data_IF_207779984675
#
_entry.id   IF_207779984675
#
_cell.length_a   1.000
_cell.length_b   1.000
_cell.length_c   1.000
_cell.angle_alpha   90.00
_cell.angle_beta   90.00
_cell.angle_gamma   90.00
#
_symmetry.space_group_name_H-M   'P 1'
#
loop_
_entity.id
_entity.type
_entity.pdbx_description
1 polymer ?
#
# COMPACT_ATOMS: atom_id res chain seq x y z
N UNK A 1 33.11 5.55 19.94
CA UNK A 1 32.46 4.35 18.91
C UNK A 1 32.59 4.69 17.71
N UNK A 2 32.56 4.12 16.57
CA UNK A 2 32.65 4.15 14.96
C UNK A 2 31.42 4.58 13.99
N UNK A 3 31.70 5.76 13.66
CA UNK A 3 30.43 6.21 13.01
C UNK A 3 30.01 5.51 11.87
N UNK A 4 30.33 4.40 11.47
CA UNK A 4 30.36 3.54 9.98
C UNK A 4 29.45 2.14 10.90
N UNK A 5 29.34 1.83 12.11
CA UNK A 5 29.20 0.73 12.80
C UNK A 5 27.56 0.65 12.43
N UNK A 6 26.69 1.82 12.21
CA UNK A 6 25.35 1.39 12.38
C UNK A 6 25.32 1.55 10.95
N UNK A 7 25.76 1.95 9.46
CA UNK A 7 25.42 1.95 8.13
C UNK A 7 25.45 0.10 7.89
N UNK A 8 27.00 -0.12 8.60
CA UNK A 8 27.25 -1.13 8.19
C UNK A 8 26.75 -2.33 8.78
N UNK A 9 26.15 -2.35 10.11
CA UNK A 9 25.12 -3.37 10.75
C UNK A 9 23.78 -2.74 10.14
N UNK A 10 22.86 -1.93 9.21
CA UNK A 10 22.23 -1.42 8.68
C UNK A 10 21.86 -2.43 7.16
N UNK A 11 23.11 -2.58 6.65
CA UNK A 11 23.22 -3.39 5.32
C UNK A 11 23.33 -4.56 5.19
N UNK A 12 23.80 -5.08 6.46
CA UNK A 12 24.25 -6.82 6.79
C UNK A 12 22.61 -7.03 7.39
N UNK A 13 21.99 -6.30 7.64
CA UNK A 13 20.60 -6.79 8.18
C UNK A 13 19.91 -6.63 6.96
N UNK A 14 19.65 -5.97 5.86
CA UNK A 14 19.00 -5.65 4.76
C UNK A 14 19.51 -7.24 4.04
N UNK A 15 20.63 -7.35 4.19
CA UNK A 15 21.11 -8.70 3.22
C UNK A 15 20.89 -9.97 4.19
N UNK A 16 20.75 -10.28 4.97
CA UNK A 16 20.84 -11.06 6.10
C UNK A 16 18.97 -11.69 6.02
N UNK A 17 18.34 -10.65 6.19
CA UNK A 17 16.95 -10.57 6.14
C UNK A 17 16.07 -10.28 4.75
N UNK A 18 17.10 -10.53 3.77
CA UNK A 18 16.27 -10.15 2.33
C UNK A 18 15.20 -10.63 1.95
N UNK A 19 14.99 -11.89 2.40
CA UNK A 19 13.51 -12.95 2.06
C UNK A 19 12.01 -12.06 2.32
N UNK A 20 12.33 -11.16 3.74
CA UNK A 20 11.13 -10.23 3.99
C UNK A 20 11.50 -8.69 3.24
N UNK A 21 12.58 -8.46 3.13
CA UNK A 21 12.84 -6.99 2.55
C UNK A 21 12.76 -6.85 1.10
N UNK A 22 12.83 -7.91 0.10
CA UNK A 22 12.43 -7.90 -0.75
C UNK A 22 11.06 -7.96 -1.63
N UNK A 23 9.89 -8.53 -0.84
CA UNK A 23 8.85 -7.92 -1.32
C UNK A 23 8.35 -6.86 -0.70
N UNK A 24 9.13 -6.02 0.19
CA UNK A 24 8.60 -4.71 0.31
C UNK A 24 9.28 -3.68 -0.42
N UNK A 25 10.31 -4.15 -0.84
CA UNK A 25 11.32 -3.50 -1.84
C UNK A 25 10.52 -3.24 -3.56
N UNK A 26 10.33 -4.33 -3.43
CA UNK A 26 8.98 -4.71 -4.74
C UNK A 26 8.24 -4.13 -4.72
N UNK A 27 7.76 -4.21 -3.67
CA UNK A 27 6.17 -3.06 -3.58
C UNK A 27 6.29 -1.59 -3.85
N UNK A 28 7.70 -1.05 -3.22
CA UNK A 28 8.33 0.46 -3.27
C UNK A 28 8.28 0.64 -4.89
N UNK A 29 9.33 -0.15 -5.55
CA UNK A 29 9.51 -0.49 -6.78
C UNK A 29 8.50 0.26 -7.32
N UNK A 30 7.21 -0.97 -7.99
CA UNK A 30 6.24 -0.82 -8.72
C UNK A 30 5.46 0.28 -8.47
N UNK A 31 4.95 0.59 -6.71
CA UNK A 31 4.55 1.64 -6.91
C UNK A 31 4.97 3.38 -7.27
N UNK A 32 6.03 2.75 -6.88
CA UNK A 32 6.36 4.33 -7.43
C UNK A 32 7.30 4.71 -8.88
N UNK A 33 7.08 3.34 -9.36
CA UNK A 33 6.95 2.96 -11.00
C UNK A 33 5.59 3.50 -11.93
N UNK A 34 4.79 3.15 -10.79
CA UNK A 34 3.38 3.19 -11.50
C UNK A 34 3.12 4.71 -11.40
N UNK A 35 3.16 5.66 -9.69
CA UNK A 35 3.38 6.66 -10.05
C UNK A 35 3.88 7.75 -10.79
N UNK A 36 5.30 7.07 -11.41
CA UNK A 36 5.98 7.95 -11.62
C UNK A 36 5.64 7.63 -13.49
N UNK A 37 4.80 6.85 -14.24
CA UNK A 37 4.59 6.75 -15.17
C UNK A 37 3.44 7.59 -15.23
N UNK A 38 2.20 7.51 -14.17
CA UNK A 38 1.07 8.70 -14.52
C UNK A 38 1.38 9.84 -14.79
N UNK A 39 2.28 10.33 -13.38
CA UNK A 39 3.13 11.77 -13.99
C UNK A 39 3.57 12.23 -15.14
N UNK A 40 4.13 11.33 -15.55
CA UNK A 40 4.67 11.28 -17.02
C UNK A 40 3.66 11.53 -17.88
N UNK A 41 2.45 10.79 -17.96
CA UNK A 41 1.87 10.76 -19.00
C UNK A 41 1.03 12.07 -18.87
N UNK A 42 0.77 12.65 -17.88
CA UNK A 42 0.27 14.08 -17.47
C UNK A 42 1.15 15.35 -18.20
N UNK A 43 2.44 15.18 -18.22
CA UNK A 43 3.28 16.00 -18.20
C UNK A 43 3.81 15.93 -20.09
N UNK A 44 3.19 15.06 -20.58
CA UNK A 44 3.50 14.97 -22.21
C UNK A 44 2.90 15.97 -22.98
N UNK A 45 3.12 17.44 -22.99
CA UNK A 45 2.69 18.59 -23.72
C UNK A 45 2.82 18.32 -24.87
N UNK A 46 3.08 17.28 -25.72
CA UNK A 46 3.45 17.35 -27.53
C UNK A 46 2.10 16.57 -27.88
N UNK A 47 0.71 16.19 -27.39
CA UNK A 47 -0.37 15.58 -27.78
C UNK A 47 -0.91 16.91 -28.35
N UNK A 48 -1.58 16.19 -29.83
CA UNK A 48 -2.17 16.96 -30.59
C UNK A 48 -3.65 17.08 -30.52
N UNK A 49 -4.21 18.30 -30.31
CA UNK A 49 -5.93 18.61 -29.60
C UNK A 49 -6.18 18.78 -28.47
N UNK A 50 -6.17 20.27 -28.43
CA UNK A 50 -6.28 21.42 -27.15
C UNK A 50 -7.37 20.55 -25.83
N UNK A 51 -8.38 20.62 -26.63
CA UNK A 51 -9.24 20.16 -25.65
C UNK A 51 -9.83 18.61 -25.37
N UNK A 52 -8.82 18.09 -26.13
CA UNK A 52 -9.36 16.58 -25.40
C UNK A 52 -8.02 16.15 -24.40
N UNK A 53 -6.92 16.76 -24.95
CA UNK A 53 -5.77 17.01 -23.90
C UNK A 53 -5.56 17.28 -22.33
N UNK A 54 -6.67 18.53 -22.75
CA UNK A 54 -7.20 18.84 -21.29
C UNK A 54 -7.58 17.96 -20.19
N UNK A 55 -8.80 17.15 -20.86
CA UNK A 55 -9.34 16.15 -19.92
C UNK A 55 -8.39 14.96 -19.90
N UNK A 56 -7.64 14.27 -20.60
CA UNK A 56 -6.66 13.16 -20.40
C UNK A 56 -5.97 13.46 -19.41
N UNK A 57 -5.20 14.98 -19.09
CA UNK A 57 -4.42 15.96 -18.15
C UNK A 57 -4.81 15.39 -16.87
N UNK A 58 -6.50 16.09 -16.61
CA UNK A 58 -7.06 15.71 -15.18
C UNK A 58 -7.11 14.35 -14.71
N UNK A 59 -7.59 13.34 -16.06
CA UNK A 59 -7.73 12.23 -15.34
C UNK A 59 -6.46 11.48 -15.09
N UNK A 60 -5.15 11.73 -15.81
CA UNK A 60 -3.95 11.16 -15.19
C UNK A 60 -3.87 11.51 -13.96
N UNK A 61 -3.58 13.43 -13.51
CA UNK A 61 -3.60 13.78 -12.23
C UNK A 61 -4.83 13.55 -11.10
N UNK A 62 -6.07 13.07 -11.29
CA UNK A 62 -6.81 12.32 -10.38
C UNK A 62 -6.27 11.15 -10.50
N UNK A 63 -6.04 10.27 -11.43
CA UNK A 63 -5.37 9.05 -11.20
C UNK A 63 -4.09 8.85 -10.39
N UNK A 64 -3.32 9.82 -10.40
CA UNK A 64 -1.90 9.65 -9.61
C UNK A 64 -2.49 10.01 -8.63
N UNK A 65 -3.36 10.90 -8.24
CA UNK A 65 -3.96 10.75 -6.78
C UNK A 65 -4.27 9.41 -6.01
N UNK A 66 -5.39 8.72 -6.85
CA UNK A 66 -5.66 7.42 -6.49
C UNK A 66 -4.63 6.11 -6.05
N UNK A 67 -3.61 6.29 -6.67
CA UNK A 67 -2.08 5.44 -6.66
C UNK A 67 -1.59 5.95 -5.33
N UNK A 68 -1.40 7.16 -5.60
CA UNK A 68 -0.32 7.91 -3.95
C UNK A 68 -1.45 7.56 -2.79
N UNK A 69 -2.57 7.66 -2.50
CA UNK A 69 -3.54 7.40 -1.46
C UNK A 69 -3.55 5.57 -1.66
N UNK A 70 -3.23 4.87 -2.00
CA UNK A 70 -3.30 3.51 -2.36
C UNK A 70 -1.82 3.10 -1.98
N UNK A 71 -0.69 3.74 -2.30
CA UNK A 71 0.71 3.82 -1.81
C UNK A 71 0.90 3.62 -0.64
N UNK A 72 0.13 5.15 -0.10
CA UNK A 72 0.33 4.80 1.27
C UNK A 72 -0.10 3.98 2.13
N UNK A 73 -1.47 4.03 1.86
CA UNK A 73 -2.14 2.37 2.61
C UNK A 73 -1.42 1.48 2.78
N UNK A 74 -1.07 1.16 1.37
CA UNK A 74 -0.36 -0.25 1.11
C UNK A 74 1.49 -0.59 1.37
N UNK A 75 2.03 0.43 1.71
CA UNK A 75 3.59 1.07 2.07
C UNK A 75 3.36 1.22 3.51
N UNK A 76 2.37 1.41 4.56
CA UNK A 76 2.15 1.51 5.65
C UNK A 76 1.86 0.03 6.67
N UNK A 77 0.87 -0.67 5.94
CA UNK A 77 0.63 -2.21 5.86
C UNK A 77 1.34 -3.29 5.70
N UNK A 78 2.55 -2.83 4.61
CA UNK A 78 3.69 -4.10 4.22
C UNK A 78 5.21 -3.38 5.29
N UNK A 79 5.10 -2.32 5.30
CA UNK A 79 5.74 -1.45 6.54
C UNK A 79 5.59 -2.68 8.11
N UNK A 80 4.47 -2.30 8.49
CA UNK A 80 3.52 -2.90 9.49
C UNK A 80 4.22 -4.03 9.60
N UNK A 81 3.87 -4.94 8.68
CA UNK A 81 3.91 -6.55 8.49
C UNK A 81 5.62 -6.77 8.93
N UNK A 82 6.58 -6.12 8.07
CA UNK A 82 7.83 -5.99 8.33
C UNK A 82 8.41 -6.18 9.72
N UNK A 83 7.82 -4.73 10.06
CA UNK A 83 8.08 -4.54 11.31
C UNK A 83 7.78 -5.13 12.94
N UNK A 84 6.60 -6.20 12.43
CA UNK A 84 6.21 -7.12 13.34
C UNK A 84 6.88 -8.37 13.43
N UNK A 85 7.44 -8.88 11.98
CA UNK A 85 8.64 -9.47 11.91
C UNK A 85 9.39 -9.65 12.62
N UNK A 86 10.21 -8.39 13.11
CA UNK A 86 11.74 -7.77 13.31
C UNK A 86 11.65 -7.68 15.03
N UNK A 87 10.39 -7.75 15.50
CA UNK A 87 10.28 -6.96 16.77
C UNK A 87 10.99 -8.16 17.65
N UNK A 88 11.00 -9.26 17.66
CA UNK A 88 11.88 -10.22 17.93
C UNK A 88 13.29 -9.91 17.98
N UNK A 89 13.87 -9.77 16.91
CA UNK A 89 15.37 -9.04 16.30
C UNK A 89 15.36 -8.28 17.46
N UNK A 90 14.82 -6.97 17.18
CA UNK A 90 14.91 -5.77 17.70
C UNK A 90 15.03 -5.94 19.35
N UNK A 91 14.23 -6.74 19.90
CA UNK A 91 13.81 -7.22 21.52
C UNK A 91 15.71 -7.72 21.85
N UNK A 92 16.04 -8.76 20.91
CA UNK A 92 17.21 -9.41 20.96
C UNK A 92 18.21 -8.57 21.03
N UNK A 93 18.47 -7.49 20.45
CA UNK A 93 19.08 -6.71 20.23
C UNK A 93 19.01 -5.54 21.62
N UNK A 94 18.28 -5.49 22.02
CA UNK A 94 18.37 -4.64 23.51
C UNK A 94 18.43 -5.49 24.73
N UNK A 95 18.32 -6.66 24.78
CA UNK A 95 19.21 -7.59 25.96
C UNK A 95 20.51 -7.62 25.41
N UNK A 96 21.30 -7.74 24.31
CA UNK A 96 22.15 -7.85 24.36
C UNK A 96 23.42 -6.30 24.75
N UNK A 97 22.44 -5.61 25.20
CA UNK A 97 22.42 -3.93 25.82
C UNK A 97 22.39 -2.79 24.63
N UNK A 98 21.96 -3.00 23.37
CA UNK A 98 21.74 -2.04 22.55
C UNK A 98 20.43 -0.94 22.99
N UNK A 99 20.84 0.09 23.46
CA UNK A 99 19.97 0.71 24.07
C UNK A 99 18.96 1.39 22.85
N UNK A 100 17.66 2.14 23.47
CA UNK A 100 16.56 2.39 22.14
C UNK A 100 17.22 3.45 20.98
N UNK A 101 17.83 4.41 21.62
CA UNK A 101 18.75 5.00 20.52
C UNK A 101 19.37 4.61 19.42
N UNK A 102 20.54 3.52 19.97
CA UNK A 102 21.04 2.84 19.12
C UNK A 102 20.49 1.73 17.76
N UNK A 103 19.07 1.94 18.22
CA UNK A 103 18.75 0.47 17.56
C UNK A 103 17.39 1.62 16.35
N UNK A 104 17.29 3.06 17.12
CA UNK A 104 17.20 4.07 16.24
C UNK A 104 17.55 4.75 15.18
N UNK A 105 19.23 4.89 15.41
CA UNK A 105 19.97 5.50 13.94
C UNK A 105 20.01 3.90 13.47
N UNK A 106 19.99 2.78 13.95
CA UNK A 106 20.07 1.43 13.10
C UNK A 106 19.10 1.96 11.59
N UNK A 107 17.43 1.75 12.41
CA UNK A 107 16.21 2.07 11.60
C UNK A 107 16.16 3.19 10.43
N UNK A 108 17.03 4.01 11.20
CA UNK A 108 17.18 5.35 10.28
C UNK A 108 17.94 5.00 8.77
N UNK A 109 19.04 4.10 9.16
CA UNK A 109 20.06 3.82 7.99
C UNK A 109 19.22 3.06 6.97
N UNK A 110 18.35 1.78 8.10
CA UNK A 110 17.66 0.79 7.51
C UNK A 110 16.83 2.11 5.76
N UNK A 111 16.06 2.69 6.55
CA UNK A 111 14.98 3.09 6.10
C UNK A 111 15.65 3.70 4.89
N UNK A 112 17.03 4.71 5.09
CA UNK A 112 17.37 5.54 4.02
C UNK A 112 18.04 4.68 2.69
N UNK A 113 18.46 3.71 2.87
CA UNK A 113 19.11 2.26 2.03
C UNK A 113 17.35 1.85 1.49
N UNK A 114 16.20 2.07 1.80
CA UNK A 114 15.08 1.21 1.08
C UNK A 114 14.57 2.38 0.15
N UNK A 115 14.73 3.28 1.20
CA UNK A 115 14.27 4.60 0.40
C UNK A 115 15.28 4.90 -1.06
N UNK A 116 16.29 5.00 -1.14
CA UNK A 116 17.64 5.05 -2.21
C UNK A 116 16.62 4.15 -2.87
N UNK A 117 17.07 2.74 -2.63
CA UNK A 117 16.50 1.40 -3.80
C UNK A 117 15.52 1.38 -4.05
N UNK A 118 14.67 1.86 -3.52
CA UNK A 118 12.93 1.92 -3.95
C UNK A 118 13.08 2.57 -4.77
N UNK A 119 12.93 3.99 -4.35
CA UNK A 119 12.56 5.28 -4.99
C UNK A 119 13.22 5.29 -6.69
N UNK A 120 15.02 5.15 -6.54
CA UNK A 120 15.42 4.71 -7.27
C UNK A 120 15.29 3.61 -8.42
N UNK A 121 15.26 2.40 -7.90
CA UNK A 121 14.56 1.34 -8.88
C UNK A 121 13.06 1.76 -9.31
N UNK A 122 12.14 2.37 -8.52
CA UNK A 122 10.71 2.90 -9.05
C UNK A 122 11.14 3.53 -10.57
N UNK A 123 11.87 4.91 -9.96
CA UNK A 123 11.85 5.72 -11.35
C UNK A 123 12.61 4.99 -12.15
N UNK A 124 13.71 4.58 -12.32
CA UNK A 124 14.19 3.61 -13.46
C UNK A 124 13.64 2.58 -14.17
N UNK A 125 12.74 2.11 -13.30
CA UNK A 125 11.70 1.02 -13.93
C UNK A 125 10.39 1.80 -15.13
N UNK A 126 9.95 2.79 -14.02
CA UNK A 126 9.08 3.86 -14.59
C UNK A 126 9.50 4.66 -15.95
N UNK A 127 10.88 4.62 -15.80
CA UNK A 127 11.60 5.29 -17.18
C UNK A 127 11.27 4.57 -18.30
N UNK A 128 11.62 2.98 -17.68
CA UNK A 128 11.69 2.05 -19.03
C UNK A 128 10.29 1.98 -19.17
N UNK A 129 9.06 1.73 -18.61
CA UNK A 129 7.84 1.40 -19.03
C UNK A 129 7.20 2.09 -19.52
N UNK A 130 7.71 3.69 -19.07
CA UNK A 130 6.89 5.04 -19.62
C UNK A 130 6.43 5.25 -20.92
N UNK A 131 7.94 4.35 -21.91
CA UNK A 131 6.86 4.67 -23.41
C UNK A 131 6.64 3.67 -23.56
N UNK A 132 6.31 2.52 -23.40
CA UNK A 132 5.26 1.07 -23.23
C UNK A 132 3.61 1.57 -23.32
N UNK A 133 3.52 2.45 -21.75
CA UNK A 133 2.80 2.99 -20.83
C UNK A 133 1.88 3.95 -22.30
N UNK A 134 2.70 5.15 -22.89
CA UNK A 134 2.52 5.99 -24.15
C UNK A 134 2.08 5.29 -24.83
N UNK A 135 2.39 4.75 -25.84
CA UNK A 135 2.03 3.54 -26.65
C UNK A 135 1.02 3.01 -26.75
N UNK A 136 0.61 2.52 -25.22
CA UNK A 136 -0.79 1.74 -25.51
C UNK A 136 -1.94 3.15 -25.51
N UNK A 137 -1.60 3.77 -24.42
CA UNK A 137 -2.17 5.24 -24.34
C UNK A 137 -3.11 5.76 -25.49
N UNK A 138 -1.87 5.89 -26.78
CA UNK A 138 -2.01 6.73 -27.99
C UNK A 138 -3.01 5.59 -29.13
N UNK A 139 -2.66 4.13 -28.54
CA UNK A 139 -3.19 2.96 -29.52
C UNK A 139 -5.13 3.39 -28.70
N UNK A 140 -4.94 3.36 -27.49
CA UNK A 140 -6.50 3.31 -26.76
C UNK A 140 -7.32 4.24 -26.79
N UNK A 141 -6.71 5.76 -27.23
CA UNK A 141 -7.46 6.96 -27.55
C UNK A 141 -7.41 7.26 -28.80
N UNK A 142 -7.28 6.27 -29.64
CA UNK A 142 -6.71 6.68 -31.50
C UNK A 142 -6.20 7.64 -31.72
N UNK A 143 -5.14 8.24 -30.99
CA UNK A 143 -4.12 9.69 -31.03
C UNK A 143 -2.89 8.83 -32.02
N UNK A 144 -2.25 9.54 -33.42
CA UNK A 144 -1.60 9.26 -33.60
C UNK A 144 -0.50 9.07 -32.77
N UNK A 145 0.62 8.38 -32.88
CA UNK A 145 1.65 8.03 -32.27
C UNK A 145 2.80 8.65 -31.95
N UNK A 146 2.84 9.32 -31.28
CA UNK A 146 4.38 10.10 -31.12
C UNK A 146 5.71 9.79 -30.32
N UNK A 147 6.07 9.54 -31.11
CA UNK A 147 7.94 8.74 -31.16
C UNK A 147 8.85 9.59 -30.14
N UNK A 148 8.33 10.66 -29.27
CA UNK A 148 9.40 11.46 -28.83
C UNK A 148 9.49 10.67 -27.30
N UNK A 149 10.84 11.06 -26.57
CA UNK A 149 11.21 10.47 -25.29
C UNK A 149 10.98 11.78 -24.42
N UNK A 150 10.23 12.15 -23.52
CA UNK A 150 10.83 12.76 -23.01
C UNK A 150 10.49 12.34 -21.23
N UNK A 151 11.87 12.74 -20.55
CA UNK A 151 11.59 12.96 -19.09
C UNK A 151 11.16 13.57 -18.44
N UNK A 152 9.81 13.35 -18.05
CA UNK A 152 9.38 14.76 -16.86
C UNK A 152 9.99 14.47 -15.54
N UNK A 153 10.95 16.08 -15.22
CA UNK A 153 11.08 16.29 -14.15
C UNK A 153 10.58 16.51 -13.23
N UNK A 154 9.70 17.22 -13.49
CA UNK A 154 8.28 16.82 -12.20
C UNK A 154 7.78 16.10 -11.64
N UNK A 155 7.09 14.98 -12.68
CA UNK A 155 7.50 13.74 -12.36
C UNK A 155 8.18 12.77 -11.63
N UNK A 156 9.57 13.08 -11.50
CA UNK A 156 10.72 12.84 -11.04
C UNK A 156 10.65 13.23 -9.56
N UNK A 157 10.39 14.57 -9.20
CA UNK A 157 10.28 15.42 -8.20
C UNK A 157 9.66 14.84 -7.45
N UNK A 158 8.00 14.98 -7.99
CA UNK A 158 6.70 14.45 -7.10
C UNK A 158 6.81 13.02 -6.95
N UNK A 159 7.53 12.49 -7.25
CA UNK A 159 7.60 10.91 -6.96
C UNK A 159 8.38 10.94 -5.87
N UNK A 160 9.45 11.69 -5.45
CA UNK A 160 10.87 11.03 -5.03
C UNK A 160 10.20 12.24 -3.62
N UNK A 161 9.24 13.13 -3.58
CA UNK A 161 8.32 13.62 -2.29
C UNK A 161 7.40 12.89 -1.66
N UNK A 162 6.66 12.28 -2.62
CA UNK A 162 6.08 11.73 -2.69
C UNK A 162 6.13 10.21 -1.57
N UNK A 163 7.17 9.97 -2.21
CA UNK A 163 7.86 8.00 -1.31
C UNK A 163 9.01 8.78 -0.22
N UNK A 164 9.35 9.48 -0.21
CA UNK A 164 10.03 10.32 0.49
C UNK A 164 9.28 10.44 1.84
N UNK A 165 8.28 11.20 1.73
CA UNK A 165 7.49 10.96 2.97
C UNK A 165 6.97 10.37 3.29
N UNK A 166 6.05 9.11 2.61
CA UNK A 166 5.79 8.49 2.99
C UNK A 166 6.57 7.38 4.00
N UNK A 167 7.79 6.99 3.18
CA UNK A 167 9.11 6.53 3.85
C UNK A 167 9.10 6.67 5.49
N UNK A 168 9.50 8.06 5.34
CA UNK A 168 9.61 9.38 6.57
C UNK A 168 8.74 8.90 7.68
N UNK A 169 7.54 9.09 6.96
CA UNK A 169 6.30 9.04 7.58
C UNK A 169 6.04 7.43 8.85
N UNK A 170 6.47 6.08 7.78
CA UNK A 170 6.86 5.03 8.10
C UNK A 170 7.97 4.77 9.20
N UNK A 171 9.06 5.35 8.90
CA UNK A 171 10.23 5.40 10.01
C UNK A 171 9.83 6.23 11.20
N UNK A 172 9.30 7.65 11.42
CA UNK A 172 8.48 8.11 12.45
C UNK A 172 8.06 6.59 13.01
N UNK A 173 6.92 6.49 12.95
CA UNK A 173 6.08 5.53 13.35
C UNK A 173 6.16 4.31 13.64
N UNK A 174 7.45 3.95 13.34
CA UNK A 174 8.52 2.65 13.72
C UNK A 174 9.33 2.78 14.88
N UNK A 175 9.71 4.58 14.81
CA UNK A 175 10.51 5.01 16.14
C UNK A 175 9.60 5.05 17.00
N UNK A 176 8.38 5.62 17.11
CA UNK A 176 7.17 6.02 18.02
C UNK A 176 7.08 4.45 18.91
N UNK A 177 6.93 3.48 17.62
CA UNK A 177 6.35 2.41 18.49
C UNK A 177 7.36 1.52 19.39
N UNK A 178 8.46 1.48 18.83
CA UNK A 178 9.66 0.94 19.52
C UNK A 178 9.83 1.65 21.04
N UNK A 179 9.62 3.34 20.92
CA UNK A 179 9.73 4.26 22.21
C UNK A 179 8.57 3.47 23.33
N UNK A 180 7.63 3.25 22.92
CA UNK A 180 6.12 3.30 23.69
C UNK A 180 6.52 1.27 24.13
N UNK A 181 7.17 0.80 23.44
CA UNK A 181 7.19 -0.63 24.25
C UNK A 181 8.50 -0.98 24.60
N UNK A 182 7.72 -2.03 25.82
CA UNK A 182 8.46 -2.40 26.85
C UNK A 182 9.31 -3.60 26.30
N UNK A 183 10.90 -3.43 26.78
CA UNK A 183 11.74 -4.50 26.16
C UNK A 183 11.15 -6.35 26.58
N UNK A 184 10.49 -6.31 27.35
CA UNK A 184 10.56 -7.96 27.91
C UNK A 184 9.02 -7.51 26.97
N UNK A 185 8.13 -7.28 26.45
CA UNK A 185 7.16 -7.60 25.58
C UNK A 185 7.26 -7.80 24.51
N UNK A 186 8.95 -7.14 23.69
CA UNK A 186 9.19 -7.73 22.40
C UNK A 186 9.18 -8.83 22.02
N UNK A 187 10.41 -9.53 23.18
CA UNK A 187 10.83 -10.93 22.92
C UNK A 187 9.51 -12.13 23.53
N UNK A 188 8.93 -11.81 24.03
CA UNK A 188 7.45 -12.31 24.47
C UNK A 188 6.03 -12.01 23.21
N UNK A 189 6.63 -11.06 21.89
CA UNK A 189 5.67 -10.77 21.28
C UNK A 189 4.93 -11.82 20.84
N UNK A 190 5.56 -12.70 20.22
CA UNK A 190 5.58 -14.40 19.76
C UNK A 190 4.41 -15.47 20.67
N UNK A 191 5.40 -15.25 21.81
CA UNK A 191 4.21 -15.99 23.12
C UNK A 191 3.25 -15.75 23.53
N UNK A 192 2.81 -14.60 23.20
CA UNK A 192 1.29 -13.40 23.71
C UNK A 192 0.41 -13.97 22.59
N UNK A 193 -0.24 -15.00 22.92
CA UNK A 193 -1.39 -15.58 21.74
C UNK A 193 -2.13 -14.12 21.67
N UNK A 194 -2.39 -13.82 20.30
CA UNK A 194 -3.58 -13.04 19.50
C UNK A 194 -4.87 -12.93 20.67
N UNK A 195 -4.97 -11.62 20.86
CA UNK A 195 -6.37 -11.76 21.39
C UNK A 195 -7.76 -12.16 20.46
N UNK A 196 -9.01 -12.71 21.10
CA UNK A 196 -9.88 -12.71 19.73
C UNK A 196 -10.04 -11.36 19.23
N UNK A 197 -10.70 -11.41 17.81
CA UNK A 197 -10.66 -10.13 17.19
C UNK A 197 -12.41 -9.67 18.06
N UNK A 198 -12.67 -8.58 18.27
CA UNK A 198 -13.68 -7.95 18.77
C UNK A 198 -14.81 -7.98 17.63
N UNK A 199 -15.67 -7.94 17.24
CA UNK A 199 -16.86 -7.73 16.39
C UNK A 199 -16.97 -6.00 16.11
N UNK A 200 -16.71 -5.21 15.18
CA UNK A 200 -16.36 -4.40 15.34
C UNK A 200 -17.90 -3.67 13.98
N UNK A 201 -19.51 -3.89 15.18
CA UNK A 201 -20.26 -3.39 14.26
C UNK A 201 -20.53 -1.76 13.62
N UNK A 202 -19.72 -1.30 14.41
CA UNK A 202 -19.95 0.20 13.46
C UNK A 202 -18.81 0.15 12.57
N UNK A 203 -17.71 -0.54 12.39
CA UNK A 203 -16.80 -0.88 11.20
C UNK A 203 -17.19 -1.29 9.86
N UNK A 204 -18.47 -2.10 10.68
CA UNK A 204 -19.46 -2.42 9.25
C UNK A 204 -20.33 -1.35 8.41
N UNK A 205 -21.11 -1.19 9.48
CA UNK A 205 -21.72 0.22 9.27
C UNK A 205 -21.06 1.59 8.18
N UNK A 206 -19.91 1.81 8.96
CA UNK A 206 -19.32 2.62 8.17
C UNK A 206 -19.05 2.25 6.50
N UNK A 207 -18.25 0.99 6.90
CA UNK A 207 -18.27 0.18 5.31
C UNK A 207 -19.38 0.48 4.76
N UNK A 208 -20.95 -0.37 4.49
CA UNK A 208 -21.81 -0.39 3.76
C UNK A 208 -22.18 0.79 3.27
N UNK A 209 -21.67 1.74 4.76
CA UNK A 209 -22.78 2.99 4.20
C UNK A 209 -21.53 4.10 3.32
N UNK A 210 -20.47 3.66 3.46
CA UNK A 210 -19.43 4.33 2.49
C UNK A 210 -19.28 3.60 1.21
N UNK A 211 -19.73 2.73 0.83
CA UNK A 211 -19.62 1.48 -0.15
C UNK A 211 -20.96 2.02 -1.13
N UNK A 212 -21.93 2.07 0.14
CA UNK A 212 -23.40 2.58 -0.75
C UNK A 212 -23.39 3.89 -1.18
N UNK A 213 -22.70 5.02 -0.30
CA UNK A 213 -22.62 6.31 -1.37
C UNK A 213 -21.96 6.68 -2.28
N UNK A 214 -20.18 5.74 -1.97
CA UNK A 214 -19.60 6.08 -3.44
C UNK A 214 -20.38 4.75 -4.53
N UNK A 215 -21.35 3.82 -4.55
CA UNK A 215 -22.09 3.24 -5.94
C UNK A 215 -23.30 4.33 -5.99
N UNK A 216 -24.04 4.87 -5.22
CA UNK A 216 -25.07 6.13 -5.53
C UNK A 216 -24.37 7.22 -6.26
N UNK A 217 -23.22 7.99 -5.75
CA UNK A 217 -22.56 8.69 -6.65
C UNK A 217 -22.31 8.52 -8.06
N UNK A 218 -21.47 7.37 -8.07
CA UNK A 218 -20.97 6.54 -9.34
C UNK A 218 -22.39 6.06 -10.46
N UNK A 219 -23.94 6.42 -10.13
CA UNK A 219 -24.40 6.26 -10.92
C UNK A 219 -25.58 7.39 -10.69
N UNK A 220 -25.56 8.15 -10.04
CA UNK A 220 -26.72 9.58 -9.73
C UNK A 220 -25.97 10.49 -10.85
N UNK A 221 -24.67 10.80 -11.51
CA UNK A 221 -23.73 11.60 -12.12
C UNK A 221 -23.67 11.78 -13.62
N UNK A 222 -24.78 13.02 -13.57
CA UNK A 222 -24.97 12.65 -15.25
C UNK A 222 -24.54 13.62 -16.28
N UNK A 223 -24.30 14.85 -15.74
CA UNK A 223 -22.69 16.10 -16.18
C UNK A 223 -21.53 15.01 -16.72
N UNK A 224 -20.94 15.50 -17.81
CA UNK A 224 -19.79 14.30 -17.94
C UNK A 224 -18.44 15.55 -17.05
N UNK A 225 -18.49 16.82 -17.17
CA UNK A 225 -17.60 17.68 -16.13
C UNK A 225 -17.55 17.26 -14.63
N UNK A 226 -18.80 17.02 -13.92
CA UNK A 226 -18.88 16.61 -12.63
C UNK A 226 -18.86 15.26 -12.79
N UNK A 227 -18.98 14.64 -13.42
CA UNK A 227 -18.74 12.73 -13.25
C UNK A 227 -17.07 12.15 -13.36
N UNK A 228 -15.85 13.23 -14.30
CA UNK A 228 -14.70 13.26 -13.79
C UNK A 228 -14.37 12.70 -12.11
N UNK A 229 -14.76 14.14 -11.52
CA UNK A 229 -14.14 14.50 -10.00
C UNK A 229 -14.72 13.84 -8.94
N UNK A 230 -16.66 13.54 -9.35
CA UNK A 230 -17.00 12.74 -8.37
C UNK A 230 -16.94 11.54 -8.76
N UNK A 231 -16.73 11.00 -9.64
CA UNK A 231 -15.49 9.35 -9.93
C UNK A 231 -14.91 9.14 -8.94
N UNK A 232 -14.00 10.39 -8.95
CA UNK A 232 -12.66 9.92 -8.02
C UNK A 232 -12.89 9.94 -6.67
N UNK A 233 -14.06 10.48 -6.07
CA UNK A 233 -14.52 10.88 -4.77
C UNK A 233 -15.07 9.39 -4.44
N UNK A 234 -16.25 9.29 -5.50
CA UNK A 234 -16.54 7.51 -5.22
C UNK A 234 -15.32 5.97 -5.33
N UNK A 235 -14.37 6.48 -6.15
CA UNK A 235 -13.30 5.58 -5.95
C UNK A 235 -12.67 5.46 -4.58
N UNK A 236 -12.58 6.51 -3.93
CA UNK A 236 -12.08 6.93 -2.50
C UNK A 236 -12.89 5.78 -1.54
N UNK A 237 -13.93 6.47 -1.51
CA UNK A 237 -15.44 5.89 -0.46
C UNK A 237 -15.48 4.22 -0.86
N UNK A 238 -15.36 3.82 -1.77
CA UNK A 238 -15.27 2.53 -2.58
C UNK A 238 -14.05 1.92 -1.82
N UNK A 239 -12.94 2.04 -1.51
CA UNK A 239 -11.42 1.83 -1.17
C UNK A 239 -11.76 1.76 -0.02
N UNK A 240 -12.25 2.82 0.87
CA UNK A 240 -12.36 2.98 2.38
C UNK A 240 -13.49 1.70 2.97
N UNK A 241 -14.49 1.86 1.94
CA UNK A 241 -15.78 0.76 2.12
C UNK A 241 -15.15 -0.38 2.01
N UNK A 242 -14.46 -1.00 0.96
CA UNK A 242 -13.98 -2.21 1.20
C UNK A 242 -13.24 -2.59 1.96
N UNK A 243 -11.54 -1.36 2.60
CA UNK A 243 -11.35 -1.55 3.79
C UNK A 243 -11.95 -2.46 5.09
N UNK A 244 -12.99 -1.24 5.19
CA UNK A 244 -13.75 -1.23 6.23
C UNK A 244 -15.00 -2.83 6.46
N UNK A 245 -15.30 -3.28 5.59
CA UNK A 245 -16.01 -4.08 4.83
C UNK A 245 -14.92 -5.53 5.03
N UNK A 246 -13.89 -5.48 4.58
CA UNK A 246 -13.02 -6.68 4.45
C UNK A 246 -12.63 -6.98 6.08
N UNK A 247 -12.30 -6.24 6.93
CA UNK A 247 -11.63 -6.48 8.38
C UNK A 247 -13.15 -6.92 8.87
N UNK A 248 -13.90 -6.04 9.30
CA UNK A 248 -15.25 -6.27 9.78
C UNK A 248 -16.08 -7.46 9.51
N UNK A 249 -16.44 -8.06 7.93
CA UNK A 249 -17.22 -9.12 7.36
C UNK A 249 -16.34 -10.15 7.70
N UNK A 250 -15.22 -10.10 7.18
CA UNK A 250 -14.48 -11.49 7.67
C UNK A 250 -14.20 -11.89 8.97
N UNK A 251 -13.74 -11.03 9.93
CA UNK A 251 -14.27 -11.50 11.69
C UNK A 251 -16.05 -12.02 12.10
N UNK A 252 -16.51 -11.15 11.18
CA UNK A 252 -17.91 -11.49 11.34
C UNK A 252 -18.39 -12.70 10.93
N UNK A 253 -17.93 -13.12 9.99
CA UNK A 253 -18.97 -14.48 9.05
C UNK A 253 -17.54 -15.33 10.08
N UNK A 254 -16.70 -15.23 10.07
CA UNK A 254 -16.27 -16.39 11.08
C UNK A 254 -16.39 -16.59 12.30
N UNK A 255 -16.83 -15.84 13.05
CA UNK A 255 -17.64 -15.96 14.38
C UNK A 255 -18.44 -16.42 14.46
N UNK A 256 -19.80 -15.81 13.30
CA UNK A 256 -21.03 -17.04 12.83
C UNK A 256 -21.14 -18.45 12.33
N UNK A 257 -19.86 -18.91 11.50
CA UNK A 257 -19.38 -20.12 11.24
C UNK A 257 -19.23 -20.62 12.69
N UNK A 258 -18.06 -20.14 13.75
CA UNK A 258 -18.03 -20.60 15.06
C UNK A 258 -19.31 -20.69 15.94
N UNK A 259 -20.15 -19.52 15.48
CA UNK A 259 -21.26 -20.27 16.65
C UNK A 259 -22.16 -21.24 16.21
N UNK A 260 -22.10 -21.85 15.23
CA UNK A 260 -23.03 -22.87 14.47
C UNK A 260 -22.35 -24.07 14.87
N UNK A 261 -22.23 -24.55 16.39
CA UNK A 261 -21.75 -25.61 17.02
C UNK A 261 -22.28 -26.95 15.93
N UNK A 262 -22.92 -27.30 15.04
CA UNK A 262 -23.30 -28.51 14.06
C UNK A 262 -22.14 -28.27 12.98
N UNK A 263 -21.65 -26.95 12.72
CA UNK A 263 -20.75 -27.00 11.41
C UNK A 263 -18.93 -26.83 11.70
N UNK A 264 -19.03 -25.86 13.27
CA UNK A 264 -17.61 -25.96 13.73
C UNK A 264 -17.05 -27.03 13.93
N UNK A 265 -17.76 -27.92 14.79
CA UNK A 265 -17.37 -29.21 15.62
C UNK A 265 -17.28 -30.25 14.76
N UNK A 266 -17.49 -30.40 13.55
CA UNK A 266 -16.79 -31.65 12.14
C UNK A 266 -14.72 -31.38 12.46
N UNK A 267 -14.39 -32.06 12.38
CA UNK A 267 -12.89 -32.09 12.72
C UNK A 267 -12.15 -31.31 11.28
N UNK A 268 -12.35 -30.98 10.22
CA UNK A 268 -11.96 -30.48 9.03
C UNK A 268 -12.13 -29.31 9.08
N UNK A 269 -13.43 -28.66 9.54
CA UNK A 269 -14.14 -27.32 10.24
C UNK A 269 -13.38 -26.54 11.04
N UNK A 270 -13.54 -27.29 12.38
CA UNK A 270 -12.48 -27.21 13.64
C UNK A 270 -11.51 -26.14 13.18
N UNK A 271 -10.57 -27.16 12.61
CA UNK A 271 -8.81 -26.30 12.80
C UNK A 271 -8.83 -25.21 11.80
N UNK A 272 -9.69 -25.46 10.40
CA UNK A 272 -9.77 -24.67 9.56
C UNK A 272 -10.16 -23.08 9.73
N UNK A 273 -11.40 -23.04 10.64
CA UNK A 273 -12.37 -21.70 11.27
C UNK A 273 -11.28 -21.17 12.38
N UNK A 274 -10.66 -21.93 13.21
CA UNK A 274 -10.11 -21.73 14.44
C UNK A 274 -8.72 -20.47 13.68
N UNK A 275 -8.15 -21.91 12.69
CA UNK A 275 -6.62 -21.42 12.40
C UNK A 275 -7.17 -19.89 11.71
N UNK A 276 -8.10 -19.88 10.73
CA UNK A 276 -8.39 -18.36 9.52
C UNK A 276 -9.04 -17.69 10.47
N UNK A 277 -9.27 -17.76 12.00
CA UNK A 277 -10.00 -16.36 12.97
C UNK A 277 -8.65 -15.23 13.36
N UNK A 278 -7.90 -16.23 13.23
CA UNK A 278 -6.85 -15.55 13.92
C UNK A 278 -5.50 -15.17 12.80
N UNK A 279 -5.77 -15.35 11.75
CA UNK A 279 -5.02 -15.27 10.33
C UNK A 279 -5.77 -14.06 9.76
N UNK A 280 -6.85 -13.94 9.91
CA UNK A 280 -7.82 -12.90 8.76
C UNK A 280 -7.77 -11.66 9.88
N UNK A 281 -7.81 -11.68 10.46
CA UNK A 281 -7.64 -10.48 11.86
C UNK A 281 -6.55 -10.18 11.42
N UNK A 282 -4.93 -11.00 10.73
CA UNK A 282 -3.84 -9.98 10.76
C UNK A 282 -3.43 -9.42 8.84
N UNK A 283 -4.37 -10.20 8.31
CA UNK A 283 -4.81 -10.65 6.62
C UNK A 283 -5.22 -9.79 6.15
N UNK A 284 -6.46 -9.02 6.50
CA UNK A 284 -7.50 -8.71 6.03
C UNK A 284 -7.53 -7.50 5.18
N UNK A 285 -6.44 -6.95 5.51
CA UNK A 285 -5.72 -5.52 5.17
C UNK A 285 -4.80 -6.06 3.50
N UNK A 286 -4.47 -6.99 3.69
CA UNK A 286 -3.42 -7.76 2.71
C UNK A 286 -4.83 -7.96 1.61
N UNK A 287 -5.87 -8.93 1.82
CA UNK A 287 -6.73 -9.75 1.34
C UNK A 287 -7.71 -8.25 0.64
N UNK A 288 -7.92 -7.34 1.27
CA UNK A 288 -8.78 -6.08 0.73
C UNK A 288 -7.81 -5.39 -0.32
N UNK A 289 -6.49 -5.06 -0.16
CA UNK A 289 -5.78 -4.41 -1.78
C UNK A 289 -5.57 -5.50 -2.60
N UNK A 290 -5.32 -6.67 -2.06
CA UNK A 290 -5.54 -7.66 -2.75
C UNK A 290 -6.90 -8.04 -4.37
N UNK A 291 -8.06 -7.59 -3.62
CA UNK A 291 -9.68 -7.52 -4.04
C UNK A 291 -9.76 -6.24 -4.53
N UNK A 292 -9.14 -4.78 -3.85
CA UNK A 292 -9.20 -3.72 -4.81
C UNK A 292 -8.21 -3.72 -6.09
N UNK A 293 -7.22 -4.36 -6.01
CA UNK A 293 -6.15 -4.09 -7.53
C UNK A 293 -6.84 -5.47 -8.56
N UNK A 294 -7.40 -6.48 -7.95
CA UNK A 294 -7.94 -7.46 -9.06
C UNK A 294 -9.37 -7.15 -9.55
N UNK A 295 -10.01 -6.25 -8.87
CA UNK A 295 -11.40 -5.47 -9.66
C UNK A 295 -11.17 -4.18 -10.26
N UNK A 296 -10.50 -3.11 -10.43
CA UNK A 296 -9.37 -2.43 -10.56
C UNK A 296 -9.24 -2.87 -11.96
N UNK A 297 -8.63 -3.39 -12.67
CA UNK A 297 -7.51 -3.93 -13.40
C UNK A 297 -9.63 -5.03 -14.72
N UNK A 298 -9.96 -5.54 -14.46
CA UNK A 298 -10.88 -5.68 -15.48
C UNK A 298 -12.05 -4.79 -15.60
N UNK A 299 -12.37 -3.34 -14.44
CA UNK A 299 -13.60 -2.60 -14.75
C UNK A 299 -12.46 -1.72 -15.34
N UNK A 300 -11.03 -1.49 -15.72
CA UNK A 300 -10.98 -0.75 -16.84
C UNK A 300 -10.91 -0.79 -18.24
N UNK A 301 -10.88 -2.54 -18.11
CA UNK A 301 -11.22 -3.46 -19.92
C UNK A 301 -12.50 -3.11 -20.19
N UNK A 302 -13.06 -3.29 -19.38
CA UNK A 302 -14.62 -3.40 -19.70
C UNK A 302 -15.83 -2.18 -20.37
N UNK A 303 -14.98 -0.95 -20.01
CA UNK A 303 -15.47 0.46 -19.99
C UNK A 303 -14.53 1.09 -21.03
N UNK A 304 -13.73 0.64 -21.73
CA UNK A 304 -12.87 1.10 -23.00
C UNK A 304 -13.48 0.03 -24.29
#
# INVERSE_FOLDING_TARGET
MNKLLYPKLAWQNLRKNGKFYFPYLLTIIGTAAAFYIMMALGDAQDLPGQTRYVYLVEFVVLGSGVIGVFAVIFLFYTNSFLMKRRTRELGLYHILGMGKRHIAKMLFFETLYIALIGILGGIACGLLFQKLATLLLCKLVHFDVYFGFSISWEGIQTTCLLFGGILLACLIWNLLRIRMQKSIELLHADAIGEREPRTKWLLTLIGVATLGAGYYLAVTIDNAMDALVFYFVAVFLVIIGTYCLFTAVSITVLKLLRNNKRFYYRTKHFIGISGMLYRMKRNAVGLANICILSTMVPVSYTHL
#
